data_IF_232418051592
#
_entry.id   IF_232418051592
#
_cell.length_a   1.000
_cell.length_b   1.000
_cell.length_c   1.000
_cell.angle_alpha   90.00
_cell.angle_beta   90.00
_cell.angle_gamma   90.00
#
_symmetry.space_group_name_H-M   'P 1'
#
loop_
_entity.id
_entity.type
_entity.pdbx_description
1 polymer ?
#
# COMPACT_ATOMS: atom_id res chain seq x y z
N UNK A 1 -1.63 -13.83 18.35
CA UNK A 1 -1.20 -15.39 17.69
C UNK A 1 -1.42 -15.06 16.26
N UNK A 2 -0.45 -15.41 15.66
CA UNK A 2 -1.23 -14.84 13.99
C UNK A 2 -1.52 -15.72 13.11
N UNK A 3 -2.43 -15.53 12.40
CA UNK A 3 -2.95 -16.40 11.68
C UNK A 3 -2.69 -17.75 11.07
N UNK A 4 -1.51 -17.37 10.27
CA UNK A 4 0.14 -18.26 10.04
C UNK A 4 0.29 -19.09 11.44
N UNK A 5 0.30 -19.07 12.25
CA UNK A 5 0.63 -20.16 13.20
C UNK A 5 -0.41 -21.15 13.90
N UNK A 6 -1.67 -20.77 12.80
CA UNK A 6 -2.56 -22.05 13.14
C UNK A 6 -2.23 -22.88 11.69
N UNK A 7 -2.46 -24.20 12.40
CA UNK A 7 -2.61 -25.17 11.41
C UNK A 7 -4.02 -25.60 10.58
N UNK A 8 -4.51 -25.14 8.90
CA UNK A 8 -5.05 -25.63 8.84
C UNK A 8 -5.44 -26.92 7.65
N UNK A 9 -6.54 -27.75 8.31
CA UNK A 9 -5.99 -29.15 7.69
C UNK A 9 -4.89 -30.35 7.97
N UNK A 10 -4.16 -30.47 8.58
CA UNK A 10 -3.33 -30.49 9.34
C UNK A 10 -2.16 -29.76 8.57
N UNK A 11 -1.89 -28.67 7.77
CA UNK A 11 -0.95 -28.26 7.04
C UNK A 11 -0.53 -26.93 8.04
N UNK A 12 0.66 -26.73 8.62
CA UNK A 12 1.08 -25.25 8.91
C UNK A 12 0.86 -23.80 8.30
N UNK A 13 0.03 -23.23 8.85
CA UNK A 13 -0.36 -22.00 8.48
C UNK A 13 0.69 -21.16 7.52
N UNK A 14 2.35 -21.12 7.79
CA UNK A 14 3.35 -20.90 7.30
C UNK A 14 3.67 -21.11 6.25
N UNK A 15 3.07 -22.61 5.88
CA UNK A 15 3.42 -23.08 4.58
C UNK A 15 2.73 -22.91 3.53
N UNK A 16 1.19 -22.80 3.80
CA UNK A 16 0.49 -22.10 3.49
C UNK A 16 0.49 -21.01 2.32
N UNK A 17 0.48 -20.05 3.57
CA UNK A 17 0.94 -18.82 2.90
C UNK A 17 2.22 -18.86 1.86
N UNK A 18 3.36 -19.41 2.40
CA UNK A 18 4.39 -19.03 1.33
C UNK A 18 4.09 -19.71 0.28
N UNK A 19 3.19 -21.35 0.24
CA UNK A 19 2.38 -21.43 -1.25
C UNK A 19 2.02 -20.75 -2.46
N UNK A 20 1.07 -19.43 -1.50
CA UNK A 20 0.39 -18.63 -1.97
C UNK A 20 1.47 -17.61 -2.67
N UNK A 21 2.25 -16.98 -1.55
CA UNK A 21 3.33 -16.00 -1.69
C UNK A 21 3.75 -16.06 -3.19
N UNK A 22 4.64 -17.02 -3.25
CA UNK A 22 5.40 -18.00 -4.06
C UNK A 22 4.25 -17.98 -5.64
N UNK A 23 3.29 -18.39 -5.50
CA UNK A 23 2.69 -18.51 -6.50
C UNK A 23 1.98 -17.20 -6.91
N UNK A 24 1.68 -16.34 -6.13
CA UNK A 24 1.74 -14.64 -6.96
C UNK A 24 2.95 -14.30 -6.99
N UNK A 25 3.97 -14.89 -6.98
CA UNK A 25 5.11 -13.83 -7.21
C UNK A 25 5.52 -14.52 -8.80
N UNK A 26 5.19 -15.90 -8.80
CA UNK A 26 5.57 -16.61 -10.25
C UNK A 26 4.70 -16.26 -11.15
N UNK A 27 3.29 -16.08 -10.93
CA UNK A 27 2.16 -15.53 -11.74
C UNK A 27 2.73 -14.61 -12.22
N UNK A 28 3.04 -13.03 -11.32
CA UNK A 28 3.35 -11.84 -11.75
C UNK A 28 4.72 -11.76 -12.54
N UNK A 29 5.53 -12.84 -12.14
CA UNK A 29 6.86 -12.95 -13.30
C UNK A 29 6.57 -13.38 -14.60
N UNK A 30 5.54 -14.61 -14.70
CA UNK A 30 5.18 -14.78 -15.86
C UNK A 30 4.96 -13.88 -16.70
N UNK A 31 3.83 -12.71 -16.14
CA UNK A 31 2.73 -11.83 -16.97
C UNK A 31 4.29 -10.90 -16.83
N UNK A 32 5.34 -10.61 -15.94
CA UNK A 32 5.85 -9.50 -16.75
C UNK A 32 7.36 -9.96 -17.86
N UNK A 33 7.48 -10.97 -17.39
CA UNK A 33 8.69 -11.68 -18.87
C UNK A 33 7.75 -11.41 -19.92
N UNK A 34 6.40 -11.98 -20.39
CA UNK A 34 5.46 -12.10 -21.75
C UNK A 34 5.69 -10.48 -22.31
N UNK A 35 5.20 -9.19 -21.13
CA UNK A 35 5.52 -7.84 -21.52
C UNK A 35 7.05 -7.44 -21.52
N UNK A 36 8.23 -8.00 -21.07
CA UNK A 36 9.47 -7.67 -21.16
C UNK A 36 9.59 -8.14 -22.61
N UNK A 37 9.24 -9.24 -23.12
CA UNK A 37 9.40 -9.93 -24.40
C UNK A 37 8.97 -8.54 -25.28
N UNK A 38 7.82 -8.70 -25.33
CA UNK A 38 7.25 -7.35 -26.22
C UNK A 38 7.48 -6.29 -26.25
N UNK A 39 8.55 -5.76 -25.42
CA UNK A 39 9.30 -4.56 -25.59
C UNK A 39 10.87 -4.42 -26.45
N UNK A 40 11.39 -5.82 -26.37
CA UNK A 40 12.47 -6.03 -26.69
C UNK A 40 11.95 -6.32 -28.34
N UNK A 41 11.12 -7.02 -29.37
CA UNK A 41 10.55 -6.95 -29.92
C UNK A 41 10.88 -5.96 -31.03
N UNK A 42 10.97 -4.44 -30.77
CA UNK A 42 10.68 -3.11 -31.51
C UNK A 42 11.90 -2.92 -32.02
N UNK A 43 13.05 -3.82 -31.84
CA UNK A 43 14.06 -3.19 -32.75
C UNK A 43 15.47 -3.45 -31.37
N UNK A 44 16.58 -2.40 -31.97
CA UNK A 44 18.19 -2.39 -30.85
C UNK A 44 17.31 -1.61 -30.00
N UNK A 45 18.52 -2.49 -28.77
CA UNK A 45 17.55 -1.57 -27.34
C UNK A 45 18.49 0.24 -27.42
N UNK A 46 18.08 0.74 -26.88
CA UNK A 46 18.57 2.23 -26.59
C UNK A 46 19.69 2.47 -25.56
N UNK A 47 20.77 3.20 -25.89
CA UNK A 47 21.72 3.15 -24.60
C UNK A 47 21.16 3.55 -23.75
N UNK A 48 20.86 3.13 -22.48
CA UNK A 48 20.16 4.14 -20.87
C UNK A 48 21.26 4.13 -20.06
N UNK A 49 22.49 3.44 -20.40
CA UNK A 49 23.29 3.79 -19.32
C UNK A 49 24.42 5.06 -19.34
N UNK A 50 24.14 5.76 -20.43
CA UNK A 50 24.83 6.41 -20.46
C UNK A 50 24.75 8.04 -19.60
N UNK A 51 23.45 8.38 -18.94
CA UNK A 51 23.88 9.05 -18.01
C UNK A 51 23.15 8.89 -16.48
N UNK A 52 23.80 7.89 -15.79
CA UNK A 52 22.63 7.56 -14.42
C UNK A 52 23.03 7.90 -13.82
N UNK A 53 23.11 9.10 -13.24
CA UNK A 53 22.67 10.16 -12.46
C UNK A 53 22.07 11.19 -12.60
N UNK A 54 21.45 11.59 -14.00
CA UNK A 54 20.40 12.37 -14.30
C UNK A 54 19.20 11.60 -14.56
N UNK A 55 19.69 10.22 -14.73
CA UNK A 55 18.54 9.22 -14.99
C UNK A 55 18.10 9.01 -13.27
N UNK A 56 18.58 8.61 -12.56
CA UNK A 56 18.45 8.65 -11.32
C UNK A 56 17.66 10.15 -10.64
N UNK A 57 18.28 11.34 -10.70
CA UNK A 57 17.66 12.56 -10.87
C UNK A 57 16.28 12.41 -10.81
N UNK A 58 15.80 12.52 -12.49
CA UNK A 58 14.76 12.51 -13.19
C UNK A 58 13.89 11.43 -12.57
N UNK A 59 14.06 10.65 -12.03
CA UNK A 59 13.24 9.50 -11.27
C UNK A 59 12.89 9.50 -10.04
N UNK A 60 13.74 10.48 -9.27
CA UNK A 60 13.54 10.53 -8.15
C UNK A 60 12.46 11.87 -8.14
N UNK A 61 13.19 13.13 -8.85
CA UNK A 61 11.95 14.22 -9.26
C UNK A 61 10.53 14.01 -9.28
N UNK A 62 10.59 13.01 -10.63
CA UNK A 62 9.19 13.08 -11.49
C UNK A 62 8.51 11.40 -10.92
N UNK A 63 9.10 10.51 -10.76
CA UNK A 63 8.46 9.28 -10.04
C UNK A 63 8.46 9.23 -8.57
N UNK A 64 9.62 9.49 -7.00
CA UNK A 64 9.35 9.49 -5.88
C UNK A 64 8.79 11.21 -5.57
N UNK A 65 8.99 12.27 -6.05
CA UNK A 65 8.42 13.18 -5.47
C UNK A 65 7.56 14.01 -6.28
N UNK A 66 6.98 12.79 -7.59
CA UNK A 66 5.81 13.63 -8.16
C UNK A 66 5.53 14.86 -8.66
N UNK A 67 6.72 15.56 -9.10
CA UNK A 67 7.05 16.61 -8.82
C UNK A 67 6.05 17.60 -10.50
N UNK A 68 5.56 16.63 -11.18
CA UNK A 68 4.15 17.05 -12.12
C UNK A 68 2.88 16.94 -11.35
N UNK A 69 2.26 16.09 -10.71
CA UNK A 69 1.26 16.27 -10.07
C UNK A 69 0.66 17.69 -9.50
N UNK A 70 2.03 18.40 -9.12
CA UNK A 70 1.68 19.71 -8.71
C UNK A 70 1.11 20.78 -8.95
N UNK A 71 1.21 20.28 -10.60
CA UNK A 71 0.41 21.48 -11.42
C UNK A 71 -0.86 21.48 -12.09
N UNK A 72 -1.36 20.41 -11.43
CA UNK A 72 -3.22 20.28 -11.53
C UNK A 72 -3.64 19.71 -10.02
N UNK A 73 -3.90 21.35 -9.39
CA UNK A 73 -3.78 21.58 -8.01
C UNK A 73 -4.71 20.70 -7.87
N UNK A 74 -5.58 20.72 -7.87
CA UNK A 74 -7.01 19.40 -7.21
C UNK A 74 -6.36 18.18 -7.71
N UNK A 75 -6.43 17.54 -8.80
CA UNK A 75 -5.84 16.28 -9.26
C UNK A 75 -4.49 15.68 -8.45
N UNK A 76 -3.75 17.06 -8.37
CA UNK A 76 -2.65 16.75 -7.58
C UNK A 76 -2.64 16.49 -6.37
N UNK A 77 -3.31 16.95 -5.83
CA UNK A 77 -3.95 17.02 -4.24
C UNK A 77 -4.07 15.85 -3.75
N UNK A 78 -5.27 14.80 -4.53
CA UNK A 78 -6.03 13.76 -4.07
C UNK A 78 -4.66 12.00 -4.70
N UNK A 79 -3.73 12.45 -5.42
CA UNK A 79 -3.40 11.70 -6.12
C UNK A 79 -2.26 11.90 -4.93
N UNK A 80 -1.51 13.20 -4.47
CA UNK A 80 -0.43 12.92 -3.75
C UNK A 80 -0.25 11.88 -2.28
N UNK A 81 -2.25 12.57 -1.74
CA UNK A 81 -3.05 11.71 -0.79
C UNK A 81 -3.14 9.99 -0.94
N UNK A 82 -2.92 9.48 -2.13
CA UNK A 82 -3.55 7.98 -2.21
C UNK A 82 -1.85 7.41 -2.86
N UNK A 83 -1.00 7.99 -2.99
CA UNK A 83 0.23 7.76 -3.30
C UNK A 83 1.08 7.48 -2.21
N UNK A 84 1.10 8.63 -1.01
CA UNK A 84 2.04 8.49 0.14
C UNK A 84 1.33 7.74 0.88
N UNK A 85 -0.17 7.30 1.04
CA UNK A 85 -0.55 6.21 1.31
C UNK A 85 0.09 5.12 1.10
N UNK A 86 0.06 5.07 -0.49
CA UNK A 86 1.02 3.77 -1.13
C UNK A 86 2.46 3.21 -0.66
N UNK A 87 3.03 4.32 -0.21
CA UNK A 87 4.79 4.18 -0.11
C UNK A 87 4.54 4.16 1.48
N UNK A 88 4.07 4.57 2.23
CA UNK A 88 3.90 4.07 3.38
C UNK A 88 3.61 3.41 4.21
N UNK A 89 2.09 2.42 3.31
CA UNK A 89 1.86 1.17 3.67
C UNK A 89 2.08 0.03 3.20
N UNK A 90 3.22 0.77 2.27
CA UNK A 90 4.18 -1.03 1.73
C UNK A 90 4.94 -1.59 2.94
N UNK A 91 5.54 -0.30 3.42
CA UNK A 91 6.09 -0.86 5.08
C UNK A 91 5.09 -1.82 5.87
N UNK A 92 4.11 -1.46 5.93
CA UNK A 92 2.96 -2.31 6.53
C UNK A 92 3.10 -3.72 5.93
N UNK A 93 2.85 -3.54 4.23
CA UNK A 93 2.64 -4.73 3.91
C UNK A 93 3.94 -5.84 3.72
N UNK A 94 4.91 -5.16 3.61
CA UNK A 94 6.45 -5.77 3.43
C UNK A 94 6.64 -6.61 5.19
N UNK A 95 6.06 -5.93 6.60
CA UNK A 95 6.01 -6.18 7.83
C UNK A 95 5.21 -7.24 7.92
N UNK A 96 3.87 -7.37 7.06
CA UNK A 96 3.08 -8.68 6.89
C UNK A 96 3.52 -10.27 6.45
N UNK A 97 4.20 -9.77 5.04
CA UNK A 97 4.56 -10.78 4.57
C UNK A 97 5.68 -11.70 5.08
N UNK A 98 6.77 -10.59 5.77
CA UNK A 98 7.59 -11.33 7.13
C UNK A 98 7.02 -11.61 8.39
N UNK A 99 6.30 -11.19 9.09
CA UNK A 99 5.73 -12.18 10.21
C UNK A 99 4.83 -13.64 9.74
N UNK A 100 3.70 -13.09 8.48
CA UNK A 100 3.88 -14.09 8.08
C UNK A 100 4.52 -15.92 7.19
N UNK A 101 5.52 -15.10 7.25
CA UNK A 101 6.82 -16.18 6.86
C UNK A 101 7.51 -16.95 8.30
N UNK A 102 7.73 -15.60 9.15
CA UNK A 102 8.56 -15.80 10.35
C UNK A 102 7.62 -15.06 11.35
N UNK A 103 6.58 -15.54 12.30
CA UNK A 103 5.91 -15.14 12.88
C UNK A 103 6.38 -15.07 14.78
N UNK A 104 7.64 -15.66 14.73
CA UNK A 104 8.48 -15.06 16.04
C UNK A 104 9.79 -14.62 15.86
N UNK A 105 9.23 -13.86 14.73
CA UNK A 105 10.80 -12.95 14.39
C UNK A 105 10.84 -11.44 14.93
N UNK A 106 9.10 -11.16 14.83
CA UNK A 106 9.17 -9.30 15.26
C UNK A 106 9.18 -9.00 13.79
N UNK A 107 9.28 -7.49 13.91
CA UNK A 107 9.69 -6.83 12.71
C UNK A 107 11.53 -6.22 12.86
N UNK A 108 12.59 -7.08 12.25
CA UNK A 108 13.86 -6.57 12.77
C UNK A 108 14.50 -5.28 11.67
N UNK A 109 13.85 -4.69 11.30
CA UNK A 109 13.95 -3.35 9.99
C UNK A 109 14.13 -1.97 10.68
N UNK A 110 13.36 -1.76 11.85
CA UNK A 110 13.30 -0.63 12.27
C UNK A 110 13.62 -0.69 13.60
N UNK A 111 14.37 0.40 14.02
CA UNK A 111 14.48 0.58 15.70
C UNK A 111 13.21 0.59 16.38
N UNK A 112 12.97 0.47 17.62
CA UNK A 112 11.91 0.89 18.38
C UNK A 112 11.48 2.25 18.26
N UNK A 113 11.87 3.15 18.59
CA UNK A 113 11.76 4.86 18.41
C UNK A 113 11.35 4.86 16.65
N UNK A 114 11.84 4.34 15.63
CA UNK A 114 11.56 4.37 14.19
C UNK A 114 10.35 3.89 14.31
N UNK A 115 10.26 2.29 14.53
CA UNK A 115 8.63 2.20 14.69
C UNK A 115 7.50 2.43 14.88
N UNK A 116 7.53 3.10 16.05
CA UNK A 116 6.53 4.56 16.69
C UNK A 116 5.86 5.37 15.85
N UNK A 117 7.28 6.28 15.18
CA UNK A 117 6.68 6.83 14.49
C UNK A 117 6.21 6.88 12.74
N UNK A 118 7.07 5.35 12.77
CA UNK A 118 6.18 4.66 11.39
C UNK A 118 4.38 4.65 12.06
N UNK A 119 4.24 3.81 13.13
CA UNK A 119 2.72 3.77 13.67
C UNK A 119 2.08 5.18 13.18
N UNK A 120 2.72 6.16 14.17
CA UNK A 120 2.00 7.41 13.82
C UNK A 120 1.38 8.50 12.85
N UNK A 121 2.47 7.66 12.12
CA UNK A 121 2.25 8.68 10.76
C UNK A 121 1.73 7.38 9.77
N UNK A 122 1.58 6.01 9.76
CA UNK A 122 0.65 4.96 9.11
C UNK A 122 -1.12 5.42 9.60
N UNK A 123 -1.05 5.75 11.07
CA UNK A 123 -2.07 5.80 11.44
C UNK A 123 -2.87 6.89 10.49
N UNK A 124 -2.19 8.46 10.66
CA UNK A 124 -2.64 9.52 9.93
C UNK A 124 -2.75 9.17 8.33
N UNK A 125 -1.93 8.68 7.99
CA UNK A 125 -1.90 8.25 6.43
C UNK A 125 -3.01 7.21 6.14
N UNK A 126 -3.13 6.50 6.84
CA UNK A 126 -4.93 5.77 6.52
C UNK A 126 -6.12 6.90 6.13
N UNK A 127 -5.95 7.42 7.33
CA UNK A 127 -7.20 8.31 6.36
C UNK A 127 -7.38 9.27 5.90
N UNK A 128 -6.13 9.86 5.92
CA UNK A 128 -5.34 11.27 4.76
C UNK A 128 -5.49 10.02 3.23
N UNK A 129 -4.86 8.73 3.13
CA UNK A 129 -5.70 8.08 1.87
C UNK A 129 -6.97 8.03 1.76
N UNK A 130 -7.70 7.77 2.83
CA UNK A 130 -9.62 7.63 2.89
C UNK A 130 -9.97 8.94 1.79
N UNK A 131 -9.64 10.11 2.51
CA UNK A 131 -9.79 11.75 1.98
C UNK A 131 -9.45 11.59 0.39
N UNK A 132 -8.57 11.38 0.22
CA UNK A 132 -7.67 11.17 -0.97
C UNK A 132 -8.67 10.30 -2.26
N UNK A 133 -9.25 8.92 -1.80
CA UNK A 133 -9.97 8.29 -2.86
C UNK A 133 -11.40 8.98 -2.44
N UNK A 134 -11.77 9.25 -1.91
CA UNK A 134 -13.05 10.17 -1.65
C UNK A 134 -13.11 11.30 -2.38
N UNK A 135 -12.17 11.85 -2.22
CA UNK A 135 -12.17 13.65 -3.73
C UNK A 135 -12.10 12.65 -4.84
N UNK A 136 -10.57 12.05 -5.29
CA UNK A 136 -10.84 11.25 -6.50
C UNK A 136 -12.20 10.71 -6.99
N UNK A 137 -12.79 9.65 -6.38
CA UNK A 137 -14.28 9.32 -6.99
C UNK A 137 -15.61 10.14 -6.78
N UNK A 138 -15.56 11.69 -6.25
CA UNK A 138 -16.28 12.40 -6.26
C UNK A 138 -15.78 13.37 -7.56
N UNK A 139 -14.33 13.80 -7.92
CA UNK A 139 -14.62 14.26 -9.03
C UNK A 139 -14.36 13.36 -10.35
N UNK A 140 -14.08 12.13 -10.33
CA UNK A 140 -14.90 11.35 -11.14
C UNK A 140 -16.43 11.02 -11.83
N UNK A 141 -17.42 11.14 -10.54
CA UNK A 141 -17.97 10.62 -10.44
C UNK A 141 -19.51 11.83 -10.43
N UNK A 142 -18.94 13.10 -9.65
CA UNK A 142 -19.96 13.86 -9.37
C UNK A 142 -19.54 15.22 -10.29
N UNK A 143 -18.70 15.32 -10.21
CA UNK A 143 -17.85 16.90 -11.05
C UNK A 143 -17.34 15.98 -11.98
N UNK A 144 -17.87 16.26 -13.04
CA UNK A 144 -17.30 15.22 -14.66
C UNK A 144 -16.63 16.29 -15.22
N UNK A 145 -15.32 16.63 -15.48
CA UNK A 145 -14.56 17.34 -16.58
C UNK A 145 -14.59 16.20 -17.32
N UNK A 146 -14.69 16.90 -18.59
CA UNK A 146 -14.98 16.17 -19.99
C UNK A 146 -13.83 15.48 -21.03
N UNK A 147 -12.49 16.25 -19.90
CA UNK A 147 -11.14 14.87 -19.98
C UNK A 147 -11.31 13.16 -19.33
N UNK A 148 -11.97 13.47 -18.65
CA UNK A 148 -12.22 12.35 -17.60
C UNK A 148 -12.80 10.89 -17.90
N UNK A 149 -12.13 9.75 -18.87
CA UNK A 149 -13.04 8.96 -19.25
C UNK A 149 -13.64 8.19 -18.07
N UNK A 150 -15.30 8.08 -17.37
CA UNK A 150 -15.52 7.36 -16.48
C UNK A 150 -15.28 5.95 -16.73
N UNK A 151 -13.57 5.11 -16.55
CA UNK A 151 -13.74 3.56 -17.18
C UNK A 151 -13.93 2.92 -15.87
N UNK A 152 -14.44 2.11 -15.41
CA UNK A 152 -14.77 0.67 -14.49
C UNK A 152 -13.40 0.48 -13.69
N UNK A 153 -12.33 0.34 -14.30
CA UNK A 153 -11.13 0.00 -14.42
C UNK A 153 -10.52 0.87 -12.85
N UNK A 154 -10.84 2.49 -13.06
CA UNK A 154 -10.11 3.22 -12.52
C UNK A 154 -11.23 3.47 -10.96
N UNK A 155 -12.51 3.30 -11.37
CA UNK A 155 -13.22 2.96 -9.85
C UNK A 155 -12.91 2.33 -9.35
N UNK A 156 -12.85 1.04 -10.02
CA UNK A 156 -12.48 -0.33 -9.26
C UNK A 156 -11.54 -0.36 -7.78
N UNK A 157 -10.43 0.42 -9.16
CA UNK A 157 -8.92 0.62 -8.34
C UNK A 157 -9.31 1.54 -6.87
N UNK A 158 -10.15 2.15 -7.17
CA UNK A 158 -10.54 3.62 -6.11
C UNK A 158 -11.18 2.88 -5.09
N UNK A 159 -12.08 2.07 -5.61
CA UNK A 159 -12.82 1.41 -4.32
C UNK A 159 -12.59 0.19 -3.29
N UNK A 160 -11.49 -0.31 -4.63
CA UNK A 160 -10.52 -1.31 -3.63
C UNK A 160 -9.45 -0.62 -2.57
N UNK A 161 -8.84 0.23 -3.14
CA UNK A 161 -7.66 1.22 -2.33
C UNK A 161 -8.56 1.96 -0.78
N UNK A 162 -9.75 2.27 -1.19
CA UNK A 162 -10.62 2.82 -0.08
C UNK A 162 -10.76 1.53 1.04
N UNK A 163 -11.46 0.30 0.44
CA UNK A 163 -11.71 -0.97 1.29
C UNK A 163 -10.76 -1.15 1.86
N UNK A 164 -9.48 -1.45 1.31
CA UNK A 164 -8.32 -1.60 2.00
C UNK A 164 -7.85 -1.38 3.13
N UNK A 165 -7.98 0.22 3.12
CA UNK A 165 -7.37 1.32 3.94
C UNK A 165 -8.58 1.46 5.20
N UNK A 166 -9.82 1.01 5.05
CA UNK A 166 -10.66 1.01 5.79
C UNK A 166 -10.74 -0.73 6.73
N UNK A 167 -10.52 -1.45 6.42
CA UNK A 167 -10.45 -2.48 6.42
C UNK A 167 -8.97 -2.73 7.75
N UNK A 168 -8.13 -2.59 7.43
CA UNK A 168 -7.29 -2.19 7.99
C UNK A 168 -7.10 -1.18 9.17
N UNK A 169 -7.92 0.00 9.08
CA UNK A 169 -7.90 0.76 9.94
C UNK A 169 -9.35 0.20 11.01
N UNK A 170 -10.65 -0.63 10.52
CA UNK A 170 -11.05 -1.44 11.39
C UNK A 170 -10.53 -2.54 12.23
N UNK A 171 -9.65 -3.04 11.53
CA UNK A 171 -9.12 -4.78 12.22
C UNK A 171 -8.21 -3.74 13.33
N UNK A 172 -7.34 -3.18 13.07
CA UNK A 172 -7.04 -2.44 14.57
C UNK A 172 -7.66 -1.86 15.28
N UNK A 173 -8.69 -1.19 15.29
CA UNK A 173 -9.71 -1.03 16.08
C UNK A 173 -10.30 -2.00 17.01
N UNK A 174 -10.42 -2.88 16.10
CA UNK A 174 -11.42 -4.56 16.83
C UNK A 174 -10.47 -4.65 17.58
N UNK A 175 -8.84 -5.07 16.89
CA UNK A 175 -7.74 -5.42 18.10
C UNK A 175 -7.52 -4.96 19.45
N UNK A 176 -7.52 -3.47 19.38
CA UNK A 176 -7.28 -2.69 20.31
C UNK A 176 -9.01 -2.73 21.42
N UNK A 177 -10.24 -2.99 20.50
CA UNK A 177 -10.96 -3.21 21.77
C UNK A 177 -11.25 -4.22 22.26
N UNK A 178 -10.77 -5.43 21.74
CA UNK A 178 -10.86 -6.97 21.95
C UNK A 178 -9.47 -6.99 23.28
N UNK A 179 -8.80 -6.20 23.20
CA UNK A 179 -7.28 -6.61 23.77
C UNK A 179 -6.70 -5.07 24.30
N UNK A 180 -7.46 -3.96 24.80
CA UNK A 180 -7.08 -2.63 25.71
C UNK A 180 -5.34 -2.96 25.95
N UNK A 181 -4.57 -3.46 26.53
CA UNK A 181 -3.28 -4.28 26.35
C UNK A 181 -2.65 -3.42 25.32
N UNK A 182 -2.90 -3.74 24.22
CA UNK A 182 -2.23 -3.62 22.85
C UNK A 182 -2.09 -2.01 22.43
N UNK A 183 -3.06 -1.38 23.15
CA UNK A 183 -3.24 -0.21 22.08
C UNK A 183 -2.40 0.58 22.81
N UNK A 184 -1.87 1.53 21.36
CA UNK A 184 -0.94 2.14 20.97
C UNK A 184 -1.08 3.95 21.54
N UNK A 185 -0.43 3.92 22.06
CA UNK A 185 -0.72 5.84 21.76
C UNK A 185 -0.18 6.56 20.50
N UNK A 186 1.01 5.50 19.56
CA UNK A 186 1.00 5.73 18.56
C UNK A 186 0.01 5.67 17.24
N UNK A 187 -0.92 5.11 18.02
CA UNK A 187 -2.01 4.74 16.86
C UNK A 187 -3.07 5.46 17.25
N UNK A 188 -3.07 6.80 17.63
CA UNK A 188 -4.42 7.58 17.95
C UNK A 188 -6.01 7.28 17.48
N UNK A 189 -5.91 7.63 15.80
CA UNK A 189 -6.97 7.34 15.11
C UNK A 189 -7.76 5.82 15.48
N UNK A 190 -6.66 5.33 15.31
CA UNK A 190 -6.92 3.91 15.68
C UNK A 190 -7.97 3.65 17.13
N UNK A 191 -7.32 4.06 18.10
CA UNK A 191 -7.38 3.75 19.40
C UNK A 191 -8.50 4.60 20.13
N UNK A 192 -8.69 5.64 19.24
CA UNK A 192 -10.28 6.71 19.39
C UNK A 192 -11.53 6.02 18.69
N UNK A 193 -11.30 5.04 17.24
CA UNK A 193 -11.78 3.85 16.89
C UNK A 193 -12.44 2.98 17.39
N UNK A 194 -11.12 2.69 18.17
CA UNK A 194 -11.61 0.97 19.08
C UNK A 194 -12.61 1.65 20.59
N UNK A 195 -12.84 2.82 20.81
CA UNK A 195 -13.71 3.35 21.40
C UNK A 195 -15.44 3.27 21.36
N UNK A 196 -15.55 3.01 19.86
CA UNK A 196 -16.84 3.08 19.54
C UNK A 196 -16.98 1.94 19.05
N UNK A 197 -16.13 0.52 19.59
CA UNK A 197 -16.19 -1.06 19.40
C UNK A 197 -16.48 -1.10 20.33
N UNK A 198 -16.12 -0.84 21.48
CA UNK A 198 -16.23 -1.12 22.89
C UNK A 198 -17.55 -0.58 23.90
#
# INVERSE_FOLDING_TARGET
>A
MMPTEATVLGVPGTLLFALVLIGAIAAFAYTASRRWQLLTIGGPPDVRWDRPMERLKGLLELGVFQKKMWWDGYAGLYHMLIFSGFVVLSVRTLSLVFEGLFPKAGMPFLPAGAWQAYLLLKDVVLVTTLVGVVLALGRRYLFRKERLDPSFDAGLILVLIGFLMATDLLAGAAKFALAPEHASAWEPITAALSGLLS
#
